data_IF_079704109922
#
_entry.id   IF_079704109922
#
_cell.length_a   1.000
_cell.length_b   1.000
_cell.length_c   1.000
_cell.angle_alpha   90.00
_cell.angle_beta   90.00
_cell.angle_gamma   90.00
#
_symmetry.space_group_name_H-M   'P 1'
#
loop_
_entity.id
_entity.type
_entity.pdbx_description
1 polymer ?
#
# COMPACT_ATOMS: atom_id res chain seq x y z
N UNK A 1 3.23 -3.45 -27.73
CA UNK A 1 2.57 -4.98 -27.24
C UNK A 1 1.06 -4.16 -26.47
N UNK A 2 0.20 -4.55 -26.06
CA UNK A 2 -0.69 -3.57 -25.50
C UNK A 2 -0.44 -4.57 -23.92
N UNK A 3 -0.19 -3.39 -22.63
CA UNK A 3 -0.35 -4.18 -21.17
C UNK A 3 -1.80 -4.22 -21.44
N UNK A 4 -2.61 -5.21 -20.97
CA UNK A 4 -3.52 -5.38 -20.42
C UNK A 4 -3.80 -4.62 -19.10
N UNK A 5 -4.66 -4.28 -18.81
CA UNK A 5 -5.23 -2.90 -17.77
C UNK A 5 -6.09 -3.30 -16.91
N UNK A 6 -6.13 -3.88 -16.12
CA UNK A 6 -7.60 -4.83 -15.00
C UNK A 6 -7.57 -3.38 -13.80
N UNK A 7 -9.23 -3.29 -13.89
CA UNK A 7 -9.21 -3.10 -11.92
C UNK A 7 -9.17 -4.87 -11.51
N UNK A 8 -9.07 -4.81 -10.39
CA UNK A 8 -8.84 -5.83 -9.14
C UNK A 8 -10.10 -7.00 -9.42
N UNK A 9 -11.20 -6.29 -9.52
CA UNK A 9 -12.51 -7.01 -10.11
C UNK A 9 -12.29 -7.62 -11.35
N UNK A 10 -12.07 -7.04 -12.55
CA UNK A 10 -11.73 -7.73 -13.66
C UNK A 10 -10.73 -8.34 -13.70
N UNK A 11 -9.71 -8.85 -12.55
CA UNK A 11 -8.84 -9.48 -12.93
C UNK A 11 -9.42 -10.66 -12.25
N UNK A 12 -9.91 -10.64 -11.11
CA UNK A 12 -10.14 -11.67 -10.42
C UNK A 12 -11.57 -12.56 -11.18
N UNK A 13 -12.11 -12.03 -12.36
CA UNK A 13 -13.32 -12.78 -12.77
C UNK A 13 -11.87 -13.16 -14.12
N UNK A 14 -11.22 -12.54 -14.78
CA UNK A 14 -10.73 -13.07 -15.36
C UNK A 14 -9.94 -14.78 -15.12
N UNK A 15 -9.36 -14.74 -13.97
CA UNK A 15 -8.95 -15.82 -13.18
C UNK A 15 -10.28 -16.23 -13.02
N UNK A 16 -10.94 -16.67 -13.18
CA UNK A 16 -12.29 -17.63 -12.89
C UNK A 16 -12.35 -17.71 -11.29
N UNK A 17 -12.47 -16.69 -10.37
CA UNK A 17 -12.75 -16.36 -9.10
C UNK A 17 -13.71 -15.33 -8.61
N UNK A 18 -14.67 -15.34 -7.75
CA UNK A 18 -15.61 -14.64 -7.74
C UNK A 18 -15.60 -14.19 -6.10
N UNK A 19 -14.65 -14.42 -5.34
CA UNK A 19 -14.26 -13.90 -4.18
C UNK A 19 -12.94 -13.79 -4.08
N UNK A 20 -12.34 -12.55 -3.81
CA UNK A 20 -11.34 -11.71 -3.57
C UNK A 20 -10.91 -12.15 -2.36
N UNK A 21 -11.05 -12.61 -1.35
CA UNK A 21 -10.51 -13.18 -0.27
C UNK A 21 -10.18 -14.43 -0.78
N UNK A 22 -10.61 -15.36 -1.47
CA UNK A 22 -10.00 -16.98 -1.76
C UNK A 22 -9.37 -16.41 -2.76
N UNK A 23 -9.11 -15.44 -4.08
CA UNK A 23 -7.70 -15.03 -4.65
C UNK A 23 -6.62 -14.65 -3.94
N UNK A 24 -6.79 -14.37 -2.81
CA UNK A 24 -5.48 -13.55 -1.93
C UNK A 24 -5.00 -15.00 -0.81
N UNK A 25 -5.77 -15.54 -0.46
CA UNK A 25 -5.60 -16.30 0.35
C UNK A 25 -5.18 -17.58 -0.66
N UNK A 26 -5.36 -18.03 -1.62
CA UNK A 26 -4.78 -18.76 -2.62
C UNK A 26 -3.40 -18.46 -3.11
N UNK A 27 -3.26 -17.15 -3.52
CA UNK A 27 -1.86 -16.51 -3.93
C UNK A 27 -0.98 -16.23 -2.47
N UNK A 28 -1.42 -16.09 -1.93
CA UNK A 28 -0.47 -16.21 -0.76
C UNK A 28 0.00 -17.57 -0.29
N UNK A 29 -1.01 -18.37 -0.19
CA UNK A 29 -0.14 -19.67 0.01
C UNK A 29 0.46 -20.40 -0.54
N UNK A 30 0.09 -20.32 -2.58
CA UNK A 30 1.31 -20.33 -3.48
C UNK A 30 2.45 -19.67 -3.13
N UNK A 31 3.01 -18.15 -2.87
CA UNK A 31 3.86 -17.61 -2.76
C UNK A 31 5.20 -18.14 -1.41
N UNK A 32 4.02 -18.79 -0.55
CA UNK A 32 4.73 -19.15 0.67
C UNK A 32 4.89 -20.41 0.12
N UNK A 33 4.31 -21.32 -0.33
CA UNK A 33 4.65 -23.11 -0.46
C UNK A 33 5.58 -22.92 -1.74
N UNK A 34 6.17 -21.85 -2.58
CA UNK A 34 7.35 -21.86 -3.68
C UNK A 34 8.31 -21.22 -3.35
N UNK A 35 8.44 -19.72 -2.38
CA UNK A 35 9.40 -18.99 -2.14
C UNK A 35 9.96 -19.54 -1.10
N UNK A 36 9.14 -20.37 0.27
CA UNK A 36 9.60 -20.55 1.41
C UNK A 36 9.46 -19.17 2.55
N UNK A 37 9.15 -18.16 2.03
CA UNK A 37 8.69 -16.72 2.73
C UNK A 37 7.83 -16.58 2.72
N UNK A 38 7.60 -15.31 3.86
CA UNK A 38 6.12 -14.73 4.75
C UNK A 38 6.18 -13.75 4.37
N UNK A 39 5.04 -12.71 3.86
CA UNK A 39 4.99 -11.44 4.06
C UNK A 39 4.79 -10.92 5.56
N UNK A 40 5.81 -9.80 5.73
CA UNK A 40 5.47 -8.81 7.24
C UNK A 40 3.82 -9.07 7.39
N UNK A 41 4.04 -8.94 8.37
CA UNK A 41 2.59 -8.73 9.46
C UNK A 41 2.06 -7.57 9.55
N UNK A 42 2.95 -6.26 9.42
CA UNK A 42 2.86 -4.80 9.26
C UNK A 42 3.65 -4.60 8.38
N UNK A 43 3.11 -3.50 7.19
CA UNK A 43 3.94 -2.70 6.26
C UNK A 43 4.31 -1.40 6.42
N UNK A 44 4.93 -0.89 5.87
CA UNK A 44 5.57 0.47 5.82
C UNK A 44 5.33 1.58 4.88
N UNK A 45 5.11 2.40 5.00
CA UNK A 45 4.95 3.68 4.16
C UNK A 45 5.32 4.85 4.15
N UNK A 46 6.40 5.47 3.51
CA UNK A 46 7.07 6.89 3.50
C UNK A 46 5.97 7.90 2.66
N UNK A 47 6.25 8.62 4.11
CA UNK A 47 5.52 10.49 4.11
C UNK A 47 6.36 11.01 3.77
N UNK A 48 6.48 11.87 2.88
CA UNK A 48 7.18 12.90 2.42
C UNK A 48 6.40 14.11 2.52
N UNK A 49 7.16 15.04 3.47
CA UNK A 49 6.27 16.16 3.62
C UNK A 49 7.05 17.32 3.22
N UNK A 50 6.60 18.61 3.00
CA UNK A 50 7.11 19.77 2.16
C UNK A 50 8.29 20.34 2.85
N UNK A 51 8.01 20.35 4.29
CA UNK A 51 9.41 21.24 5.14
C UNK A 51 9.72 19.47 6.28
N UNK A 52 11.03 19.86 7.02
CA UNK A 52 11.09 18.79 7.75
C UNK A 52 10.63 18.94 9.26
N UNK A 53 10.12 20.41 9.41
CA UNK A 53 9.57 20.69 10.80
C UNK A 53 8.06 20.21 10.44
N UNK A 54 7.11 20.65 9.13
CA UNK A 54 6.40 19.39 9.44
C UNK A 54 6.30 18.26 9.76
N UNK A 55 7.43 17.56 8.80
CA UNK A 55 7.47 15.76 9.38
C UNK A 55 8.10 15.89 10.85
N UNK A 56 8.42 16.77 11.79
CA UNK A 56 8.83 16.98 12.95
C UNK A 56 7.71 16.98 13.69
N UNK A 57 6.35 17.62 13.35
CA UNK A 57 5.20 18.50 14.15
C UNK A 57 4.16 16.68 14.01
N UNK A 58 4.30 16.40 12.39
CA UNK A 58 3.65 15.01 12.20
C UNK A 58 4.36 13.53 13.47
N UNK A 59 5.60 13.62 13.51
CA UNK A 59 6.20 12.79 13.93
C UNK A 59 5.84 12.96 15.63
N UNK A 60 5.87 13.77 15.79
CA UNK A 60 5.53 14.40 17.64
C UNK A 60 3.94 13.54 17.62
N UNK A 61 2.84 13.99 16.83
CA UNK A 61 1.61 13.53 16.85
C UNK A 61 1.51 12.42 16.99
N UNK A 62 2.24 11.55 15.78
CA UNK A 62 1.86 10.17 15.84
C UNK A 62 2.67 9.13 16.98
N UNK A 63 3.89 10.06 17.53
CA UNK A 63 4.42 9.36 18.36
C UNK A 63 4.31 9.05 19.83
N UNK A 64 2.89 10.39 20.13
CA UNK A 64 2.74 11.42 21.49
C UNK A 64 1.67 11.13 22.10
N UNK A 65 0.37 10.92 20.76
CA UNK A 65 -0.82 11.01 20.71
C UNK A 65 -1.06 9.07 21.13
N UNK A 66 -1.77 9.02 22.37
CA UNK A 66 -2.61 8.03 22.47
C UNK A 66 -3.33 6.84 21.45
N UNK A 67 -4.11 7.80 20.35
CA UNK A 67 -4.66 7.54 19.39
C UNK A 67 -3.72 6.62 18.16
N UNK A 68 -3.04 7.66 17.86
CA UNK A 68 -2.12 7.13 16.80
C UNK A 68 -1.10 6.08 17.28
N UNK A 69 -0.63 6.44 18.39
CA UNK A 69 0.78 5.55 18.91
C UNK A 69 0.75 3.51 19.29
N UNK A 70 -0.41 3.59 19.53
CA UNK A 70 -1.15 2.53 19.50
C UNK A 70 -1.40 1.76 18.14
N UNK A 71 -1.72 2.70 17.17
CA UNK A 71 -2.13 2.04 15.77
C UNK A 71 -0.58 2.36 15.05
N UNK A 72 0.41 2.97 15.23
CA UNK A 72 1.19 3.31 14.52
C UNK A 72 2.64 3.21 14.49
N UNK A 73 3.79 2.61 14.33
CA UNK A 73 5.10 3.59 14.38
C UNK A 73 5.92 3.76 13.65
N UNK A 74 6.43 5.65 13.82
CA UNK A 74 7.00 6.68 13.06
C UNK A 74 8.49 6.50 13.64
N UNK A 75 9.08 6.55 12.38
CA UNK A 75 10.76 7.21 12.26
C UNK A 75 10.76 7.81 11.19
N UNK A 76 11.88 8.33 11.89
CA UNK A 76 12.60 9.20 10.35
C UNK A 76 13.15 8.97 9.46
N UNK A 77 12.95 9.21 8.38
CA UNK A 77 13.66 8.69 7.06
C UNK A 77 15.42 9.15 7.07
N UNK A 78 16.41 8.43 7.28
CA UNK A 78 17.87 8.75 7.11
C UNK A 78 18.55 9.33 6.30
N UNK A 79 17.86 9.25 5.13
CA UNK A 79 18.28 9.82 3.94
C UNK A 79 17.92 11.17 3.19
N UNK A 80 16.71 11.17 4.09
CA UNK A 80 15.26 12.23 3.65
C UNK A 80 15.25 13.45 4.91
N UNK A 81 15.26 14.10 5.52
CA UNK A 81 15.07 14.95 6.61
C UNK A 81 13.29 15.51 6.71
N UNK A 82 13.13 15.48 5.76
CA UNK A 82 11.64 15.80 5.55
C UNK A 82 10.82 14.51 4.95
N UNK A 83 10.83 13.52 5.57
CA UNK A 83 10.43 12.07 5.46
C UNK A 83 10.40 11.35 6.78
N UNK A 84 8.93 10.88 6.24
CA UNK A 84 8.93 9.63 7.87
C UNK A 84 8.77 8.43 7.17
N UNK A 85 8.81 7.63 7.89
CA UNK A 85 8.67 6.25 7.79
C UNK A 85 7.71 5.49 8.79
N UNK A 86 6.24 5.52 8.51
CA UNK A 86 5.15 5.08 9.51
C UNK A 86 4.87 2.98 9.11
N UNK A 87 5.35 2.84 9.87
CA UNK A 87 4.37 1.37 10.38
C UNK A 87 3.30 0.61 10.96
N UNK A 88 3.21 -0.13 10.99
CA UNK A 88 2.43 -0.87 12.45
C UNK A 88 0.80 -1.01 11.71
N UNK A 89 0.00 -1.34 10.61
CA UNK A 89 -0.72 -1.57 9.92
C UNK A 89 -0.68 -2.64 9.41
N UNK A 90 -1.15 -3.52 8.58
CA UNK A 90 -1.55 -4.90 8.10
C UNK A 90 -1.65 -4.16 6.63
N UNK A 91 -2.38 -3.26 6.29
CA UNK A 91 -3.04 -3.31 4.73
C UNK A 91 -2.54 -1.63 4.89
N UNK A 92 -2.13 -1.21 3.25
CA UNK A 92 -2.29 0.03 2.93
C UNK A 92 -3.63 0.98 3.09
N UNK A 93 -4.46 0.04 2.85
CA UNK A 93 -6.18 0.82 3.42
C UNK A 93 -6.33 1.53 4.58
N UNK A 94 -5.58 0.38 6.18
CA UNK A 94 -5.71 0.73 7.34
C UNK A 94 -4.52 2.17 7.55
N UNK A 95 -4.02 2.89 6.54
CA UNK A 95 -2.90 4.08 7.03
C UNK A 95 -3.83 4.83 6.14
N UNK A 96 -4.83 4.84 5.11
CA UNK A 96 -5.28 6.16 4.50
C UNK A 96 -6.86 5.72 4.13
N UNK A 97 -7.51 4.70 4.57
CA UNK A 97 -8.85 4.64 4.02
C UNK A 97 -9.56 5.31 5.32
N UNK A 98 -11.02 4.69 5.46
CA UNK A 98 -12.26 5.12 5.74
C UNK A 98 -12.16 5.00 7.43
N UNK A 99 -11.65 4.03 7.86
CA UNK A 99 -11.55 3.57 9.45
C UNK A 99 -10.44 5.06 10.04
N UNK A 100 -11.26 5.69 10.96
CA UNK A 100 -11.04 6.83 11.39
C UNK A 100 -10.32 6.22 13.11
N UNK A 101 -9.35 6.73 13.82
CA UNK A 101 -8.35 7.64 13.72
C UNK A 101 -7.14 7.15 12.29
N UNK A 102 -6.96 7.60 11.44
CA UNK A 102 -5.65 7.12 10.57
C UNK A 102 -4.67 8.31 10.26
N UNK A 103 -4.22 7.93 9.27
CA UNK A 103 -2.84 9.25 8.86
C UNK A 103 -3.78 10.18 8.09
N UNK A 104 -4.65 10.18 7.87
CA UNK A 104 -5.67 11.30 7.02
C UNK A 104 -6.06 12.24 8.21
N UNK A 105 -6.72 11.62 9.20
CA UNK A 105 -7.05 11.80 10.30
C UNK A 105 -6.05 13.33 10.78
N UNK A 106 -4.98 12.93 11.14
CA UNK A 106 -3.51 13.71 11.78
C UNK A 106 -3.37 14.68 10.90
N UNK A 107 -3.53 14.39 9.87
CA UNK A 107 -3.30 15.54 8.40
C UNK A 107 -4.29 16.58 8.70
N UNK A 108 -5.34 16.11 8.77
CA UNK A 108 -6.61 16.89 8.76
C UNK A 108 -6.52 18.05 10.42
N UNK A 109 -6.26 17.31 11.27
CA UNK A 109 -6.28 17.90 12.54
C UNK A 109 -4.75 18.89 12.45
N UNK A 110 -3.52 18.70 12.28
CA UNK A 110 -2.40 19.33 11.95
C UNK A 110 -2.19 20.47 11.03
N UNK A 111 -3.26 20.36 9.90
CA UNK A 111 -3.20 20.95 8.71
C UNK A 111 -2.09 20.80 7.79
N UNK A 112 -1.76 19.69 7.57
CA UNK A 112 -0.20 19.32 6.69
C UNK A 112 -0.87 18.42 5.85
N UNK A 113 0.43 18.62 5.16
CA UNK A 113 -0.02 18.01 3.89
C UNK A 113 1.46 17.09 3.04
N UNK A 114 1.34 16.23 2.73
CA UNK A 114 2.18 15.35 1.86
C UNK A 114 1.97 14.50 1.10
N UNK A 115 2.87 13.89 0.46
CA UNK A 115 3.21 12.71 -0.72
C UNK A 115 3.61 11.17 0.11
N UNK A 116 2.60 10.27 -0.11
CA UNK A 116 2.60 9.15 0.02
C UNK A 116 3.90 8.45 -1.64
N UNK A 117 4.58 7.38 -0.55
CA UNK A 117 5.16 6.30 -1.44
C UNK A 117 5.62 5.41 -0.78
N UNK A 118 5.03 4.00 -1.36
CA UNK A 118 4.64 2.86 -0.63
C UNK A 118 5.35 1.84 -2.11
N UNK A 119 5.68 1.12 -1.52
CA UNK A 119 6.88 -0.26 -2.19
C UNK A 119 6.23 -1.17 -1.77
N UNK A 120 6.16 -2.18 -1.82
CA UNK A 120 6.38 -3.42 -1.18
C UNK A 120 7.19 -4.25 -1.44
N UNK A 121 7.69 -5.08 -0.42
CA UNK A 121 8.45 -5.52 -0.13
C UNK A 121 8.00 -7.22 -1.36
N UNK A 122 9.44 -7.99 -1.76
CA UNK A 122 9.43 -8.78 -2.50
C UNK A 122 8.42 -8.75 -3.65
N UNK A 123 7.16 -7.98 -3.59
CA UNK A 123 6.40 -7.63 -5.37
C UNK A 123 6.63 -6.85 -5.86
N UNK A 124 7.34 -5.82 -5.64
CA UNK A 124 7.43 -4.14 -6.04
C UNK A 124 6.36 -3.32 -6.20
N UNK A 125 4.86 -4.05 -6.14
CA UNK A 125 3.71 -3.05 -6.25
C UNK A 125 4.25 -1.64 -5.56
N UNK A 126 3.46 -1.15 -6.19
CA UNK A 126 3.48 0.57 -5.68
C UNK A 126 2.54 1.56 -5.46
N UNK A 127 2.39 2.94 -4.51
CA UNK A 127 1.05 3.01 -4.24
C UNK A 127 1.84 4.28 -3.96
N UNK A 128 0.95 5.82 -4.82
CA UNK A 128 1.97 7.25 -5.13
C UNK A 128 0.17 8.15 -4.84
N UNK A 129 0.34 8.59 -3.93
CA UNK A 129 -0.45 9.57 -3.80
C UNK A 129 -0.41 11.11 -2.98
N UNK A 130 -0.93 12.18 -2.67
CA UNK A 130 -0.82 13.23 -2.09
C UNK A 130 -2.05 13.16 -0.80
N UNK A 131 -1.84 13.84 0.01
CA UNK A 131 -2.67 14.19 1.21
C UNK A 131 -2.65 15.85 1.53
N UNK A 132 -4.06 16.12 1.12
CA UNK A 132 -4.14 17.44 1.34
C UNK A 132 -5.54 17.93 2.28
N UNK A 133 -5.23 18.44 3.73
CA UNK A 133 -6.72 18.84 4.22
C UNK A 133 -7.25 18.03 4.97
N UNK A 134 -6.05 16.44 5.00
CA UNK A 134 -6.85 15.26 5.39
C UNK A 134 -8.01 14.66 4.14
N UNK A 135 -7.37 15.01 3.05
CA UNK A 135 -8.21 14.06 1.59
C UNK A 135 -6.95 13.20 0.93
N UNK A 136 -6.94 12.45 0.48
CA UNK A 136 -6.15 11.69 -0.15
C UNK A 136 -6.63 11.74 -1.73
N UNK A 137 -5.76 12.63 -2.33
CA UNK A 137 -5.74 13.28 -3.84
C UNK A 137 -4.55 12.53 -4.37
N UNK A 138 -4.85 12.47 -6.23
CA UNK A 138 -3.93 11.87 -6.77
C UNK A 138 -3.77 10.10 -6.96
N UNK A 139 -4.14 9.33 -5.99
CA UNK A 139 -3.81 7.98 -5.90
C UNK A 139 -3.67 7.25 -7.45
N UNK A 140 -2.63 6.18 -7.06
CA UNK A 140 -2.39 5.51 -7.80
C UNK A 140 -2.00 4.28 -7.50
N UNK A 141 -2.95 3.14 -7.11
CA UNK A 141 -1.94 1.44 -6.79
C UNK A 141 -1.62 0.81 -8.07
N UNK A 142 -0.22 0.27 -8.26
CA UNK A 142 0.19 -0.25 -9.15
C UNK A 142 0.69 -1.97 -8.80
N UNK A 143 -0.06 -2.84 -9.52
CA UNK A 143 0.62 -4.16 -9.23
C UNK A 143 0.43 -4.37 -10.52
N UNK A 144 2.10 -5.17 -10.82
CA UNK A 144 2.83 -5.87 -12.16
C UNK A 144 2.34 -6.90 -11.72
N UNK A 145 1.86 -7.99 -12.45
CA UNK A 145 1.37 -9.28 -12.38
C UNK A 145 2.41 -9.90 -13.45
N UNK A 146 3.38 -10.68 -12.98
CA UNK A 146 3.78 -11.75 -14.13
C UNK A 146 3.24 -12.64 -14.83
N UNK A 147 3.01 -12.82 -16.18
CA UNK A 147 2.59 -13.72 -16.72
C UNK A 147 2.65 -15.15 -16.54
N UNK A 148 4.14 -15.78 -15.70
CA UNK A 148 5.10 -16.14 -15.44
C UNK A 148 5.11 -17.18 -14.52
N UNK A 149 5.15 -15.92 -13.24
CA UNK A 149 4.93 -16.09 -12.14
C UNK A 149 4.33 -15.42 -11.35
N UNK A 150 2.63 -15.28 -11.78
CA UNK A 150 1.99 -14.24 -10.84
C UNK A 150 2.23 -14.56 -9.42
N UNK A 151 1.91 -15.39 -8.78
CA UNK A 151 1.96 -15.80 -7.62
C UNK A 151 2.95 -15.39 -6.88
N UNK A 152 4.44 -14.07 -7.22
CA UNK A 152 5.60 -13.21 -6.73
C UNK A 152 4.40 -12.21 -6.44
N UNK A 153 3.67 -11.88 -7.31
CA UNK A 153 2.91 -10.51 -6.78
C UNK A 153 1.73 -10.54 -6.19
N UNK A 154 1.02 -11.46 -6.90
CA UNK A 154 -0.68 -11.46 -6.21
C UNK A 154 0.04 -12.47 -4.69
N UNK A 155 0.44 -12.60 -4.17
CA UNK A 155 0.81 -13.30 -3.17
C UNK A 155 0.72 -11.78 -2.04
N UNK A 156 1.26 -10.59 -2.53
CA UNK A 156 0.88 -9.58 -1.88
C UNK A 156 -0.19 -8.71 -1.74
N UNK A 157 -0.99 -9.57 -2.08
CA UNK A 157 -2.63 -8.64 -2.22
C UNK A 157 -3.30 -8.05 -1.46
N UNK A 158 -2.95 -9.20 -0.27
CA UNK A 158 -3.68 -8.87 1.49
C UNK A 158 -3.23 -7.61 2.30
N UNK A 159 -2.13 -7.40 1.82
CA UNK A 159 -1.31 -5.99 2.38
C UNK A 159 -1.24 -4.73 1.90
N UNK A 160 -2.64 -4.86 0.51
CA UNK A 160 -2.78 -3.60 -0.19
C UNK A 160 -4.02 -3.42 0.50
N UNK A 161 -5.09 -4.24 0.50
CA UNK A 161 -6.54 -4.12 0.91
C UNK A 161 -7.50 -5.87 0.94
N UNK A 162 -8.61 -5.25 2.05
CA UNK A 162 -9.13 -6.59 2.54
C UNK A 162 -10.30 -6.92 1.87
N UNK A 163 -10.59 -5.74 0.59
CA UNK A 163 -11.94 -6.07 -0.17
C UNK A 163 -11.86 -5.01 -1.45
N UNK A 164 -12.59 -5.81 -2.26
CA UNK A 164 -13.06 -5.38 -3.68
C UNK A 164 -13.25 -3.69 -3.65
N UNK A 165 -14.23 -3.01 -2.38
CA UNK A 165 -14.38 -1.82 -2.13
C UNK A 165 -13.68 -0.83 -2.03
N UNK A 166 -12.42 -1.52 -0.93
CA UNK A 166 -10.80 -0.95 -0.74
C UNK A 166 -10.21 -0.73 -2.09
N UNK A 167 -9.56 -1.88 -2.68
CA UNK A 167 -8.68 -1.85 -3.62
C UNK A 167 -9.51 -0.54 -4.87
N UNK A 168 -10.85 -0.27 -4.98
CA UNK A 168 -11.33 0.68 -5.75
C UNK A 168 -11.18 2.08 -5.42
N UNK A 169 -11.59 2.06 -4.22
CA UNK A 169 -10.83 3.10 -3.54
C UNK A 169 -9.11 3.13 -3.18
N UNK A 170 -8.68 2.96 -3.44
CA UNK A 170 -7.15 2.95 -3.53
C UNK A 170 -6.44 3.05 -5.21
N UNK A 171 -7.63 3.17 -6.40
CA UNK A 171 -7.68 3.46 -7.65
C UNK A 171 -6.85 1.83 -7.90
N UNK A 172 -6.60 1.19 -7.51
CA UNK A 172 -5.66 -0.50 -7.70
C UNK A 172 -5.95 -0.95 -9.31
N UNK A 173 -4.75 -0.54 -9.65
CA UNK A 173 -4.47 -1.15 -11.14
C UNK A 173 -3.74 -2.15 -11.14
N UNK A 174 -4.37 -3.66 -11.94
CA UNK A 174 -2.94 -4.52 -12.00
C UNK A 174 -3.07 -4.51 -13.70
N UNK A 175 -1.69 -4.47 -13.83
CA UNK A 175 -0.95 -4.81 -15.06
C UNK A 175 -0.32 -6.07 -15.22
N UNK A 176 -0.48 -6.87 -16.24
CA UNK A 176 0.22 -8.35 -16.47
C UNK A 176 1.47 -8.06 -17.61
N UNK A 177 2.74 -8.00 -17.23
CA UNK A 177 3.46 -8.28 -18.03
C UNK A 177 4.10 -9.42 -18.61
N UNK A 178 4.07 -9.49 -19.61
CA UNK A 178 5.18 -10.64 -20.22
C UNK A 178 6.60 -10.34 -19.69
N UNK A 179 6.97 -11.70 -19.15
CA UNK A 179 8.02 -11.61 -19.35
C UNK A 179 9.00 -11.28 -20.52
N UNK A 180 9.93 -10.80 -20.39
CA UNK A 180 10.82 -10.80 -22.12
C UNK A 180 11.76 -11.98 -21.77
N UNK A 181 11.74 -12.89 -22.62
CA UNK A 181 12.60 -13.92 -22.01
C UNK A 181 13.83 -13.66 -22.13
N UNK A 182 14.40 -13.74 -21.42
CA UNK A 182 15.62 -13.92 -21.22
C UNK A 182 16.85 -14.80 -21.92
N UNK A 183 16.80 -14.26 -23.63
CA UNK A 183 17.05 -15.13 -24.64
C UNK A 183 18.48 -14.92 -24.60
#
# INVERSE_FOLDING_TARGET
MKKSSYSIKEFTQEMQMDDIQELMRQSKLQFTKRFGLEFSKDISVTLVFETSYDANDFYNEIRFNKAYSMLYRVAFNTSKANSLIVSGQATLFDYFGTNEPNLLTASRDLGLQFTIDFVQDYTGSTFKGSVMNGELLARQCIVEVSSVLPELTLGGLCQIAGSFEEFDLLLTRIYTVRSEALL
#
